data_IF_626367103228
#
_entry.id   IF_626367103228
#
_cell.length_a   1.000
_cell.length_b   1.000
_cell.length_c   1.000
_cell.angle_alpha   90.00
_cell.angle_beta   90.00
_cell.angle_gamma   90.00
#
_symmetry.space_group_name_H-M   'P 1'
#
loop_
_entity.id
_entity.type
_entity.pdbx_description
1 polymer ?
#
# COMPACT_ATOMS: atom_id res chain seq x y z
N UNK A 1 19.59 -6.66 -4.98
CA UNK A 1 17.96 -7.11 -5.04
C UNK A 1 17.43 -8.81 -4.79
N UNK A 2 17.86 -9.29 -5.10
CA UNK A 2 17.39 -10.84 -4.73
C UNK A 2 16.70 -11.15 -3.32
N UNK A 3 17.94 -10.67 -2.32
CA UNK A 3 17.78 -11.06 -1.39
C UNK A 3 17.11 -10.04 -0.54
N UNK A 4 16.50 -8.70 -1.23
CA UNK A 4 15.65 -8.09 -0.82
C UNK A 4 14.15 -8.42 -0.91
N UNK A 5 13.89 -8.97 -2.02
CA UNK A 5 12.64 -10.03 -2.16
C UNK A 5 12.33 -10.60 -1.73
N UNK A 6 13.07 -11.71 -0.94
CA UNK A 6 12.52 -12.50 -0.19
C UNK A 6 12.72 -12.24 1.05
N UNK A 7 13.34 -11.54 1.64
CA UNK A 7 13.12 -11.25 3.27
C UNK A 7 12.00 -10.02 3.31
N UNK A 8 11.50 -9.30 2.28
CA UNK A 8 10.16 -8.62 2.10
C UNK A 8 9.20 -9.65 1.68
N UNK A 9 8.93 -10.50 1.40
CA UNK A 9 7.28 -12.27 0.81
C UNK A 9 7.72 -12.43 2.72
N UNK A 10 8.64 -12.70 3.12
CA UNK A 10 9.02 -12.94 4.91
C UNK A 10 8.25 -12.37 5.49
N UNK A 11 8.63 -11.20 5.64
CA UNK A 11 7.99 -9.80 6.50
C UNK A 11 6.87 -9.42 6.61
N UNK A 12 6.39 -9.59 4.85
CA UNK A 12 5.05 -9.04 5.10
C UNK A 12 3.94 -10.41 4.91
N UNK A 13 4.12 -11.48 5.02
CA UNK A 13 3.48 -12.87 4.83
C UNK A 13 3.97 -13.03 6.40
N UNK A 14 4.54 -13.62 7.22
CA UNK A 14 4.70 -14.58 8.48
C UNK A 14 3.94 -13.64 9.45
N UNK A 15 4.01 -11.98 9.72
CA UNK A 15 3.04 -11.71 10.68
C UNK A 15 1.65 -12.02 10.68
N UNK A 16 1.20 -11.54 9.09
CA UNK A 16 -0.22 -12.05 8.95
C UNK A 16 -0.57 -13.26 8.83
N UNK A 17 0.12 -14.60 8.53
CA UNK A 17 0.27 -15.48 8.82
C UNK A 17 -0.18 -16.15 9.59
N UNK A 18 0.84 -15.59 11.31
CA UNK A 18 0.42 -15.86 12.34
C UNK A 18 -0.04 -15.09 13.12
N UNK A 19 -0.97 -13.70 12.74
CA UNK A 19 -2.43 -13.32 13.46
C UNK A 19 -2.87 -13.82 12.73
N UNK A 20 -3.78 -14.24 11.68
CA UNK A 20 -4.46 -15.20 10.67
C UNK A 20 -4.96 -16.67 12.04
N UNK A 21 -3.45 -17.43 11.92
CA UNK A 21 -3.20 -18.69 13.09
C UNK A 21 -3.86 -18.08 14.02
N UNK A 22 -3.11 -16.97 14.92
CA UNK A 22 -4.24 -16.74 15.96
C UNK A 22 -5.80 -16.54 16.17
N UNK A 23 -6.13 -16.39 15.26
CA UNK A 23 -7.87 -16.02 14.76
C UNK A 23 -8.15 -17.21 15.18
N UNK A 24 -7.92 -18.28 14.26
CA UNK A 24 -8.55 -19.69 14.25
C UNK A 24 -8.58 -20.46 15.58
N UNK A 25 -7.15 -20.38 16.19
CA UNK A 25 -7.39 -20.84 17.27
C UNK A 25 -8.22 -19.80 18.58
N UNK A 26 -8.51 -18.91 18.42
CA UNK A 26 -9.48 -18.32 19.25
C UNK A 26 -11.11 -18.56 19.18
N UNK A 27 -10.69 -18.61 17.43
CA UNK A 27 -12.34 -19.34 17.13
C UNK A 27 -12.24 -20.60 17.54
N UNK A 28 -11.62 -21.60 17.23
CA UNK A 28 -11.62 -23.13 18.09
C UNK A 28 -12.69 -22.62 19.72
N UNK A 29 -11.56 -21.75 20.56
CA UNK A 29 -11.94 -21.84 21.90
C UNK A 29 -13.64 -21.19 22.09
N UNK A 30 -13.80 -20.98 21.13
CA UNK A 30 -14.87 -19.63 21.13
C UNK A 30 -15.44 -18.44 21.73
N UNK A 31 -14.14 -17.56 21.97
CA UNK A 31 -13.85 -16.38 22.16
C UNK A 31 -14.85 -15.47 21.29
N UNK A 32 -14.60 -15.76 19.72
CA UNK A 32 -16.24 -14.90 19.29
C UNK A 32 -17.54 -15.35 19.11
N UNK A 33 -17.66 -16.63 19.60
CA UNK A 33 -19.21 -16.75 19.90
C UNK A 33 -20.12 -15.04 20.75
N UNK A 34 -19.07 -15.05 21.50
CA UNK A 34 -19.88 -13.89 23.10
C UNK A 34 -19.83 -12.86 22.07
N UNK A 35 -19.28 -12.36 21.34
CA UNK A 35 -19.17 -11.38 20.05
C UNK A 35 -20.01 -11.22 19.24
N UNK A 36 -20.77 -12.44 18.76
CA UNK A 36 -21.37 -12.63 17.92
C UNK A 36 -22.44 -12.10 17.41
N UNK A 37 -23.52 -11.81 18.45
CA UNK A 37 -24.89 -11.42 18.61
C UNK A 37 -24.38 -9.56 18.04
N UNK A 38 -23.45 -9.29 19.13
CA UNK A 38 -22.95 -7.80 18.52
C UNK A 38 -23.12 -7.13 17.42
N UNK A 39 -21.88 -8.18 16.37
CA UNK A 39 -21.14 -8.41 15.52
C UNK A 39 -22.47 -8.15 14.27
N UNK A 40 -23.48 -8.91 14.26
CA UNK A 40 -24.24 -8.68 13.38
C UNK A 40 -25.31 -7.69 13.48
N UNK A 41 -24.97 -6.80 14.34
CA UNK A 41 -26.59 -5.43 15.10
C UNK A 41 -26.04 -4.09 14.28
N UNK A 42 -27.32 -4.42 13.19
CA UNK A 42 -27.10 -2.97 12.53
C UNK A 42 -27.78 -1.82 13.12
N UNK A 43 -27.76 -1.82 14.13
CA UNK A 43 -28.07 -1.02 15.48
C UNK A 43 -27.01 -0.01 15.62
N UNK A 44 -25.89 -1.26 16.00
CA UNK A 44 -24.17 -0.72 15.60
C UNK A 44 -23.05 -0.31 14.82
N UNK A 45 -23.49 -1.13 13.60
CA UNK A 45 -22.74 -1.44 12.68
C UNK A 45 -23.31 -0.70 11.02
N UNK A 46 -22.96 0.60 11.45
CA UNK A 46 -23.94 1.47 9.88
C UNK A 46 -23.33 1.04 8.55
N UNK A 47 -21.83 1.13 8.21
CA UNK A 47 -21.57 1.07 7.24
C UNK A 47 -20.85 -0.26 6.58
N UNK A 48 -19.90 -1.00 7.47
CA UNK A 48 -19.88 -2.08 6.77
C UNK A 48 -19.79 -3.35 7.70
N UNK A 49 -20.46 -4.44 7.81
CA UNK A 49 -20.58 -5.82 8.64
C UNK A 49 -19.59 -6.66 7.79
N UNK A 50 -18.39 -6.69 8.26
CA UNK A 50 -17.14 -7.53 8.17
C UNK A 50 -17.93 -8.88 8.03
N UNK A 51 -17.52 -10.19 7.28
CA UNK A 51 -17.52 -11.47 7.13
C UNK A 51 -17.15 -11.65 8.37
N UNK A 52 -18.24 -12.79 9.53
CA UNK A 52 -17.75 -13.73 10.82
C UNK A 52 -17.15 -14.94 10.05
N UNK A 53 -16.15 -15.59 10.25
CA UNK A 53 -15.96 -16.44 10.39
C UNK A 53 -16.59 -17.98 11.06
N UNK A 54 -17.07 -19.24 10.60
CA UNK A 54 -17.84 -20.00 11.48
C UNK A 54 -17.35 -21.03 12.00
N UNK A 55 -17.46 -21.35 12.99
CA UNK A 55 -16.82 -22.25 13.59
C UNK A 55 -17.16 -23.86 13.02
N UNK A 56 -16.11 -24.28 12.38
CA UNK A 56 -16.18 -25.87 11.68
C UNK A 56 -16.51 -26.71 12.70
N UNK A 57 -17.38 -27.95 12.55
CA UNK A 57 -17.25 -28.69 13.18
C UNK A 57 -15.75 -29.36 13.36
N UNK A 58 -14.80 -30.13 12.68
CA UNK A 58 -13.64 -30.28 13.16
C UNK A 58 -12.90 -28.90 13.48
N UNK A 59 -11.50 -29.41 14.16
CA UNK A 59 -10.60 -28.94 14.03
C UNK A 59 -9.80 -28.78 13.19
N UNK A 60 -9.45 -29.99 12.18
CA UNK A 60 -8.91 -30.15 11.04
C UNK A 60 -9.42 -29.45 9.73
N UNK A 61 -10.79 -29.50 10.01
CA UNK A 61 -11.41 -29.10 8.62
C UNK A 61 -11.27 -27.56 8.71
N UNK A 62 -11.50 -26.67 10.10
CA UNK A 62 -11.13 -25.45 9.82
C UNK A 62 -9.40 -25.10 9.77
N UNK A 63 -8.49 -25.77 9.81
CA UNK A 63 -7.31 -25.81 9.92
C UNK A 63 -6.93 -26.13 7.90
N UNK A 64 -7.51 -26.71 7.75
CA UNK A 64 -7.81 -27.12 5.99
C UNK A 64 -7.62 -25.55 5.43
N UNK A 65 -9.09 -25.47 5.94
CA UNK A 65 -9.91 -23.94 4.95
C UNK A 65 -8.94 -22.79 5.56
N UNK A 66 -8.55 -22.55 6.38
CA UNK A 66 -7.41 -21.63 6.59
C UNK A 66 -6.33 -21.47 5.79
N UNK A 67 -5.34 -22.98 5.69
CA UNK A 67 -4.52 -23.27 4.74
C UNK A 67 -5.18 -23.08 3.26
N UNK A 68 -6.10 -23.24 2.80
CA UNK A 68 -6.58 -22.63 1.34
C UNK A 68 -6.64 -21.23 1.29
N UNK A 69 -7.44 -20.62 2.42
CA UNK A 69 -7.16 -18.88 2.55
C UNK A 69 -6.02 -18.34 2.23
N UNK A 70 -4.99 -19.15 3.20
CA UNK A 70 -3.31 -18.60 3.03
C UNK A 70 -2.71 -18.81 1.38
N UNK A 71 -3.25 -19.85 1.24
CA UNK A 71 -2.89 -20.21 -0.12
C UNK A 71 -2.80 -19.26 -1.48
N UNK A 72 -4.05 -19.42 -1.59
CA UNK A 72 -5.14 -17.93 -2.53
C UNK A 72 -4.42 -16.73 -2.20
N UNK A 73 -3.91 -16.34 -0.57
CA UNK A 73 -4.00 -14.79 0.33
C UNK A 73 -1.91 -14.97 -0.67
N UNK A 74 -1.52 -15.82 -0.72
CA UNK A 74 0.18 -15.77 -1.11
C UNK A 74 0.13 -16.01 -2.45
N UNK A 75 -0.78 -16.12 -3.11
CA UNK A 75 -1.00 -16.31 -4.70
C UNK A 75 -1.08 -15.06 -4.95
N UNK A 76 0.36 -14.88 -5.73
CA UNK A 76 0.72 -13.57 -6.44
C UNK A 76 0.36 -13.11 -7.53
N UNK A 77 0.10 -13.91 -8.60
CA UNK A 77 0.00 -14.43 -10.13
C UNK A 77 -1.63 -13.65 -10.40
N UNK A 78 -2.45 -13.78 -9.21
CA UNK A 78 -3.95 -13.09 -9.58
C UNK A 78 -4.41 -12.04 -9.89
N UNK A 79 -5.05 -10.79 -10.75
CA UNK A 79 -5.05 -9.75 -10.96
C UNK A 79 -6.76 -9.50 -10.53
N UNK A 80 -7.19 -9.92 -9.82
CA UNK A 80 -8.50 -10.03 -9.35
C UNK A 80 -8.33 -8.67 -8.55
N UNK A 81 -9.06 -7.41 -8.27
CA UNK A 81 -8.92 -6.00 -7.47
C UNK A 81 -9.20 -6.65 -5.66
N UNK A 82 -9.83 -7.75 -5.27
CA UNK A 82 -9.54 -8.13 -4.26
C UNK A 82 -8.68 -9.59 -3.78
N UNK A 83 -8.24 -9.66 -5.13
CA UNK A 83 -7.41 -11.48 -4.78
C UNK A 83 -6.48 -11.24 -3.99
N UNK A 84 -6.83 -11.52 -2.81
CA UNK A 84 -5.94 -11.90 -1.51
C UNK A 84 -6.74 -11.46 -0.49
N UNK A 85 -8.08 -11.15 -0.80
CA UNK A 85 -8.98 -10.74 0.69
C UNK A 85 -9.14 -12.09 1.32
N UNK A 86 -8.86 -12.11 2.63
CA UNK A 86 -8.96 -13.68 3.36
C UNK A 86 -10.58 -13.10 4.11
N UNK A 87 -11.32 -14.62 4.29
CA UNK A 87 -12.50 -14.50 5.26
C UNK A 87 -12.26 -14.43 6.58
N UNK A 88 -10.74 -14.52 6.95
CA UNK A 88 -10.52 -14.35 8.43
C UNK A 88 -10.31 -13.12 8.56
N UNK A 89 -9.43 -12.21 8.06
CA UNK A 89 -9.54 -10.83 8.03
C UNK A 89 -9.47 -9.97 6.73
N UNK A 90 -10.27 -9.13 6.41
CA UNK A 90 -10.66 -8.58 5.21
C UNK A 90 -9.59 -7.54 5.05
N UNK A 91 -9.42 -7.01 5.99
CA UNK A 91 -8.18 -5.77 5.62
C UNK A 91 -6.90 -5.94 5.40
N UNK A 92 -6.22 -7.57 5.50
CA UNK A 92 -5.05 -8.09 4.85
C UNK A 92 -4.75 -7.82 3.34
N UNK A 93 -6.52 -7.65 2.51
CA UNK A 93 -6.13 -7.53 0.83
C UNK A 93 -5.02 -6.43 0.35
N UNK A 94 -4.46 -5.59 0.88
CA UNK A 94 -3.44 -4.90 0.66
C UNK A 94 -2.24 -5.36 0.65
N UNK A 95 -2.02 -6.30 1.62
CA UNK A 95 -0.14 -6.98 1.65
C UNK A 95 0.11 -7.85 0.51
N UNK A 96 -0.77 -8.55 -0.34
CA UNK A 96 -0.42 -9.36 -1.71
C UNK A 96 -0.43 -8.12 -2.59
N UNK A 97 -1.35 -7.10 -2.77
CA UNK A 97 -1.41 -6.15 -3.33
C UNK A 97 0.41 -4.94 -3.55
N UNK A 98 0.45 -4.83 -1.98
CA UNK A 98 2.02 -4.24 -1.81
C UNK A 98 3.07 -5.28 -2.32
N UNK A 99 2.79 -6.97 -2.32
CA UNK A 99 4.11 -7.27 -2.31
C UNK A 99 4.19 -7.36 -4.28
N UNK A 100 2.79 -7.79 -4.78
CA UNK A 100 3.27 -7.18 -6.36
C UNK A 100 3.11 -6.08 -6.84
N UNK A 101 3.52 -4.98 -6.34
CA UNK A 101 3.61 -3.79 -6.40
C UNK A 101 4.71 -3.52 -6.73
N UNK A 102 5.51 -4.20 -5.35
CA UNK A 102 6.88 -3.86 -4.89
C UNK A 102 7.93 -4.72 -6.35
N UNK A 103 7.52 -6.50 -6.48
CA UNK A 103 8.22 -7.03 -7.85
C UNK A 103 7.94 -6.11 -8.94
N UNK A 104 7.17 -5.39 -9.20
CA UNK A 104 6.67 -4.62 -10.58
C UNK A 104 7.78 -3.69 -10.46
N UNK A 105 8.14 -3.11 -9.35
CA UNK A 105 8.79 -1.84 -9.09
C UNK A 105 10.38 -2.42 -9.23
N UNK A 106 10.59 -3.44 -8.57
CA UNK A 106 12.30 -3.64 -8.90
C UNK A 106 12.20 -4.36 -10.28
N UNK A 107 12.00 -4.71 -10.57
CA UNK A 107 11.40 -5.04 -12.51
C UNK A 107 11.60 -3.60 -13.15
N UNK A 108 11.31 -2.60 -13.09
CA UNK A 108 11.89 -1.54 -13.59
C UNK A 108 12.67 -0.61 -13.47
N UNK A 109 12.93 -0.44 -11.76
CA UNK A 109 14.40 -0.45 -11.22
C UNK A 109 15.28 -1.47 -12.06
N UNK A 110 15.36 -2.29 -12.30
CA UNK A 110 16.73 -3.08 -12.93
C UNK A 110 16.23 -2.68 -14.38
N UNK A 111 15.32 -3.09 -15.26
CA UNK A 111 15.15 -2.45 -16.60
C UNK A 111 15.72 -1.50 -16.66
N UNK A 112 15.64 -0.50 -16.19
CA UNK A 112 15.67 1.37 -16.28
C UNK A 112 17.49 1.32 -16.08
N UNK A 113 17.70 0.77 -14.91
CA UNK A 113 19.49 0.84 -14.33
C UNK A 113 20.57 1.50 -14.91
N UNK A 114 20.10 1.37 -16.21
CA UNK A 114 21.17 1.84 -17.33
C UNK A 114 20.96 3.05 -18.09
N UNK A 115 19.76 3.14 -17.52
CA UNK A 115 19.29 4.77 -18.80
C UNK A 115 19.81 5.68 -18.33
N UNK A 116 19.86 6.86 -19.20
CA UNK A 116 20.42 7.94 -18.77
C UNK A 116 19.00 8.63 -18.32
N UNK A 117 19.49 9.50 -16.70
CA UNK A 117 17.92 9.92 -15.96
C UNK A 117 16.80 10.62 -17.18
N UNK A 118 17.46 11.93 -17.71
CA UNK A 118 16.03 12.29 -18.75
C UNK A 118 15.11 10.94 -19.63
N UNK A 119 15.43 10.23 -19.62
CA UNK A 119 15.34 8.85 -20.47
C UNK A 119 14.50 8.24 -19.40
N UNK A 120 15.34 7.89 -18.80
CA UNK A 120 14.49 6.88 -17.02
C UNK A 120 13.41 7.43 -17.07
N UNK A 121 13.15 8.77 -17.06
CA UNK A 121 12.04 9.54 -16.35
C UNK A 121 10.59 9.57 -17.61
N UNK A 122 11.23 10.08 -18.70
CA UNK A 122 10.45 9.62 -20.09
C UNK A 122 9.96 7.67 -19.83
N UNK A 123 10.46 6.85 -19.41
CA UNK A 123 10.50 5.57 -19.54
C UNK A 123 9.13 4.93 -18.35
N UNK A 124 9.52 5.45 -17.69
CA UNK A 124 8.94 5.10 -16.03
C UNK A 124 7.96 6.59 -16.18
N UNK A 125 7.43 7.29 -16.94
CA UNK A 125 6.77 8.17 -16.74
C UNK A 125 5.76 7.76 -18.03
N UNK A 126 6.11 7.14 -19.04
CA UNK A 126 5.22 5.91 -20.54
C UNK A 126 4.92 4.60 -19.29
N UNK A 127 5.71 4.10 -18.56
CA UNK A 127 5.04 2.82 -17.81
C UNK A 127 3.93 3.34 -16.70
N UNK A 128 4.08 4.25 -16.27
CA UNK A 128 2.79 5.25 -15.23
C UNK A 128 2.11 4.85 -15.80
N UNK A 129 1.79 5.94 -17.10
CA UNK A 129 1.02 6.31 -17.99
C UNK A 129 -0.12 4.55 -18.21
N UNK A 130 0.57 4.28 -19.30
CA UNK A 130 -0.35 3.01 -19.52
C UNK A 130 -0.15 2.00 -18.21
N UNK A 131 0.26 1.72 -17.09
CA UNK A 131 -0.77 1.46 -16.13
C UNK A 131 -1.85 2.18 -15.78
N UNK A 132 -1.84 3.28 -15.58
CA UNK A 132 -2.83 4.37 -15.21
C UNK A 132 -4.62 4.00 -16.14
N UNK A 133 -4.22 3.60 -17.34
CA UNK A 133 -4.63 3.57 -18.36
C UNK A 133 -5.64 2.19 -18.56
N UNK A 134 -5.04 0.76 -17.72
CA UNK A 134 -5.17 -0.35 -17.36
C UNK A 134 -6.17 -0.36 -16.04
N UNK A 135 -6.47 0.91 -15.75
CA UNK A 135 -6.91 1.09 -14.04
C UNK A 135 -6.27 0.10 -12.86
N UNK A 136 -4.78 -0.02 -12.89
CA UNK A 136 -3.47 -0.23 -12.00
C UNK A 136 -3.21 0.75 -11.43
N UNK A 137 -4.00 1.68 -10.80
CA UNK A 137 -3.56 2.72 -9.84
C UNK A 137 -3.01 2.63 -9.32
N UNK A 138 -2.67 1.77 -8.01
CA UNK A 138 -1.61 1.20 -7.26
C UNK A 138 0.13 1.04 -7.90
N UNK A 139 0.57 0.19 -9.10
CA UNK A 139 1.41 0.79 -9.37
C UNK A 139 1.71 2.19 -9.42
N UNK A 140 1.09 2.85 -10.30
CA UNK A 140 0.99 4.56 -10.03
C UNK A 140 1.60 5.19 -9.03
N UNK A 141 1.14 4.88 -8.02
CA UNK A 141 1.79 5.54 -6.48
C UNK A 141 3.24 5.02 -6.10
N UNK A 142 3.69 3.77 -6.23
CA UNK A 142 4.73 2.83 -6.49
C UNK A 142 5.68 3.40 -7.19
N UNK A 143 5.41 3.53 -8.70
CA UNK A 143 6.29 4.39 -9.75
C UNK A 143 6.55 5.93 -9.30
N UNK A 144 5.56 6.72 -8.89
CA UNK A 144 5.53 8.04 -8.67
C UNK A 144 6.59 8.13 -7.23
N UNK A 145 6.71 6.99 -6.36
CA UNK A 145 7.36 6.81 -5.09
C UNK A 145 8.81 6.88 -6.02
N UNK A 146 9.12 6.10 -6.74
CA UNK A 146 10.30 5.60 -7.39
C UNK A 146 11.04 7.07 -8.48
N UNK A 147 10.24 7.76 -8.97
CA UNK A 147 10.75 9.10 -9.67
C UNK A 147 10.66 10.20 -8.57
N UNK A 148 9.76 10.36 -7.21
CA UNK A 148 10.57 10.93 -6.01
C UNK A 148 11.52 10.46 -5.73
N UNK A 149 12.13 9.72 -5.24
CA UNK A 149 13.48 9.08 -4.59
C UNK A 149 14.55 9.33 -5.45
N UNK A 150 14.24 9.34 -7.01
CA UNK A 150 15.62 9.67 -7.75
C UNK A 150 15.44 10.94 -8.42
N UNK A 151 14.47 11.92 -8.03
CA UNK A 151 14.58 13.39 -8.31
C UNK A 151 15.58 13.62 -6.58
N UNK A 152 15.23 13.08 -5.49
CA UNK A 152 15.95 13.01 -3.85
C UNK A 152 17.51 12.95 -4.28
N UNK A 153 17.41 12.01 -4.58
CA UNK A 153 18.81 11.32 -5.11
C UNK A 153 19.96 12.43 -5.93
N UNK A 154 18.58 12.95 -7.01
CA UNK A 154 19.52 13.78 -7.95
C UNK A 154 19.87 15.35 -7.53
N UNK A 155 18.61 15.63 -6.16
CA UNK A 155 19.49 16.73 -5.45
C UNK A 155 20.38 16.62 -4.49
N UNK A 156 20.58 15.19 -4.07
CA UNK A 156 21.99 15.10 -2.78
C UNK A 156 20.95 15.53 -1.49
N UNK A 157 19.89 15.24 -1.50
CA UNK A 157 18.94 15.75 -0.74
C UNK A 157 19.97 14.70 1.46
N UNK A 158 20.67 13.67 0.65
CA UNK A 158 20.88 12.53 1.65
C UNK A 158 22.50 12.51 1.97
N UNK A 159 23.49 13.69 1.15
CA UNK A 159 24.71 13.58 1.08
C UNK A 159 24.64 14.85 2.60
N UNK A 160 25.66 14.16 3.56
CA UNK A 160 26.20 14.73 4.73
C UNK A 160 26.81 16.00 4.66
N UNK A 161 25.92 16.66 5.42
CA UNK A 161 26.66 18.30 5.01
C UNK A 161 28.27 18.27 5.33
N UNK A 162 29.30 18.95 4.47
CA UNK A 162 30.48 18.63 4.65
C UNK A 162 31.15 19.05 6.07
N UNK A 163 32.06 18.25 6.50
CA UNK A 163 32.34 18.73 7.82
C UNK A 163 33.34 19.61 8.03
N UNK A 164 33.76 20.04 6.84
CA UNK A 164 34.21 21.57 6.90
C UNK A 164 33.65 22.88 7.17
N UNK A 165 33.57 24.12 7.85
CA UNK A 165 32.84 25.18 7.76
C UNK A 165 33.51 25.81 6.38
N UNK A 166 32.54 25.71 5.04
CA UNK A 166 32.63 27.02 4.12
C UNK A 166 32.12 27.75 4.86
N UNK A 167 32.92 29.09 4.95
CA UNK A 167 32.73 30.62 4.76
C UNK A 167 32.80 31.00 3.38
N UNK A 168 31.17 30.84 3.35
CA UNK A 168 31.08 31.61 2.13
C UNK A 168 29.61 32.12 2.03
N UNK A 169 29.22 33.30 2.55
CA UNK A 169 28.08 33.97 2.12
C UNK A 169 27.64 33.73 1.14
N UNK A 170 26.59 32.74 0.75
CA UNK A 170 25.65 32.80 -0.41
C UNK A 170 24.45 33.65 0.20
N UNK A 171 23.78 35.06 -0.90
CA UNK A 171 22.32 35.24 -0.42
C UNK A 171 21.54 33.95 -0.16
N UNK A 172 21.15 34.10 0.75
CA UNK A 172 19.69 33.38 0.87
C UNK A 172 18.37 34.24 0.25
N UNK A 173 18.62 34.37 -1.24
CA UNK A 173 17.84 35.25 -2.00
C UNK A 173 16.35 33.95 -2.46
N UNK A 174 15.22 34.66 -1.26
CA UNK A 174 13.98 34.82 -1.47
C UNK A 174 13.26 33.84 -2.80
N UNK A 175 14.01 32.91 -3.28
CA UNK A 175 13.47 31.79 -4.49
C UNK A 175 12.65 30.77 -3.90
N UNK A 176 12.69 30.80 -2.52
CA UNK A 176 11.82 29.56 -1.39
C UNK A 176 10.39 29.97 -1.16
N UNK A 177 9.96 30.89 -1.19
CA UNK A 177 8.84 31.67 -0.89
C UNK A 177 8.02 30.63 -1.99
N UNK A 178 8.09 31.18 -2.79
CA UNK A 178 7.02 31.20 -4.24
C UNK A 178 7.25 29.50 -4.13
N UNK A 179 8.02 28.52 -4.13
CA UNK A 179 8.10 27.16 -4.40
C UNK A 179 7.45 26.63 -3.16
N UNK A 180 7.69 27.37 -2.20
CA UNK A 180 7.09 26.69 -0.87
C UNK A 180 5.28 27.12 -0.75
N UNK A 181 4.83 27.90 -1.65
CA UNK A 181 3.80 28.37 -1.48
C UNK A 181 3.32 27.18 -2.32
N UNK A 182 3.76 26.86 -3.88
CA UNK A 182 3.31 26.10 -4.72
C UNK A 182 3.31 24.81 -4.24
N UNK A 183 4.24 24.47 -3.65
CA UNK A 183 4.30 22.72 -2.93
C UNK A 183 2.90 22.57 -1.33
N UNK A 184 3.06 23.97 -0.71
CA UNK A 184 1.94 23.82 0.09
C UNK A 184 0.53 23.87 -0.81
N UNK A 185 0.54 24.52 -1.89
CA UNK A 185 -1.21 24.28 -2.49
C UNK A 185 -0.79 22.96 -3.21
N UNK A 186 -0.23 22.49 -3.34
CA UNK A 186 -0.39 21.04 -3.85
C UNK A 186 -0.69 20.18 -3.22
N UNK A 187 -0.17 20.19 -1.89
CA UNK A 187 -0.30 19.60 -0.23
C UNK A 187 -2.06 19.55 -0.10
N UNK A 188 -2.22 20.75 0.39
CA UNK A 188 -3.48 21.11 0.08
C UNK A 188 -4.61 20.39 -0.40
N UNK A 189 -4.40 20.57 -1.81
CA UNK A 189 -5.07 20.06 -3.21
C UNK A 189 -4.78 18.57 -2.79
N UNK A 190 -4.13 17.67 -2.70
CA UNK A 190 -4.01 16.66 -2.66
C UNK A 190 -4.82 15.62 -1.07
N UNK A 191 -4.65 16.82 -0.16
CA UNK A 191 -5.68 16.15 1.02
C UNK A 191 -6.65 16.39 1.03
N UNK A 192 -7.79 17.33 0.05
CA UNK A 192 -8.74 17.84 -0.23
C UNK A 192 -9.03 16.75 -1.47
N UNK A 193 -8.57 16.50 -1.98
CA UNK A 193 -8.85 15.00 -3.22
C UNK A 193 -8.69 14.22 -2.42
N UNK A 194 -7.71 13.64 -1.17
CA UNK A 194 -8.27 12.22 -0.66
C UNK A 194 -8.56 12.33 0.58
N UNK A 195 -9.62 13.38 0.65
CA UNK A 195 -10.68 13.77 1.86
C UNK A 195 -12.11 12.89 0.98
N UNK A 196 -12.24 12.89 -0.10
CA UNK A 196 -13.51 12.66 -0.62
C UNK A 196 -13.50 11.19 -0.29
N UNK A 197 -15.07 10.94 0.08
CA UNK A 197 -15.72 9.52 0.23
C UNK A 197 -15.85 9.36 -0.60
N UNK A 198 -15.80 7.73 -0.21
CA UNK A 198 -15.70 6.73 -1.29
C UNK A 198 -17.27 6.19 -1.75
N UNK A 199 -18.49 6.74 -0.75
CA UNK A 199 -19.46 6.92 -1.22
C UNK A 199 -20.54 7.66 -0.67
N UNK A 200 -21.42 8.38 -1.39
CA UNK A 200 -21.88 9.54 -1.38
C UNK A 200 -21.47 10.91 -0.85
N UNK A 201 -20.37 11.03 -2.15
CA UNK A 201 -19.70 12.54 -2.41
C UNK A 201 -20.73 13.56 -2.47
N UNK A 202 -22.24 13.53 -3.27
CA UNK A 202 -23.11 13.88 -3.16
C UNK A 202 -23.39 14.84 -1.62
N UNK A 203 -23.43 14.26 -0.66
CA UNK A 203 -24.38 14.54 0.26
C UNK A 203 -23.20 15.03 1.28
N UNK A 204 -21.80 14.64 1.23
CA UNK A 204 -20.80 15.35 2.08
C UNK A 204 -20.23 16.85 1.57
N UNK A 205 -20.59 17.99 3.13
CA UNK A 205 -20.13 18.87 2.76
C UNK A 205 -18.85 19.14 2.02
N UNK A 206 -18.84 19.68 0.61
CA UNK A 206 -17.43 20.16 0.31
C UNK A 206 -17.44 19.47 -0.91
N UNK A 207 -17.92 18.11 -1.38
CA UNK A 207 -17.85 17.64 -2.31
C UNK A 207 -19.20 17.67 -3.47
N UNK A 208 -18.83 17.64 -4.63
CA UNK A 208 -19.91 17.93 -5.88
C UNK A 208 -20.27 17.06 -6.35
#
# INVERSE_FOLDING_TARGET
MSSLTFRRALRLYLPTAVSTFMIICLLRIGAYEWTRQFAGDRMYMKNIVEPHPIRMESSYAQFRDWALHMYNFVHVFGWDEHGGSTSYDVHLWTIPLEFRCSLYLFLVIIGTARLRTSIRFLTVGGITWFSYRHSRWELCLFLCGMLLAETDHIRGAHIPSPVLPQSEKQPRMSRGWAKSLFWTSVSVLGLYLMSQPDDGGEVAPGWV
#
